data_IF_476588445281
#
_entry.id   IF_476588445281
#
_cell.length_a   1.000
_cell.length_b   1.000
_cell.length_c   1.000
_cell.angle_alpha   90.00
_cell.angle_beta   90.00
_cell.angle_gamma   90.00
#
_symmetry.space_group_name_H-M   'P 1'
#
loop_
_entity.id
_entity.type
_entity.pdbx_description
1 polymer ?
#
# COMPACT_ATOMS: atom_id res chain seq x y z
N UNK A 1 -13.38 75.43 -9.87
CA UNK A 1 -13.53 74.91 -8.76
C UNK A 1 -13.83 73.86 -8.70
N UNK A 2 -14.52 73.08 -9.82
CA UNK A 2 -14.92 71.76 -9.84
C UNK A 2 -13.85 70.83 -10.30
N UNK A 3 -13.26 70.74 -11.29
CA UNK A 3 -12.15 69.75 -11.43
C UNK A 3 -10.87 69.33 -10.42
N UNK A 4 -10.82 70.36 -9.47
CA UNK A 4 -9.62 69.29 -8.46
C UNK A 4 -10.28 69.02 -7.66
N UNK A 5 -11.61 68.70 -7.05
CA UNK A 5 -12.54 68.03 -6.41
C UNK A 5 -12.16 66.34 -7.14
N UNK A 6 -12.56 66.15 -8.29
CA UNK A 6 -12.22 65.21 -8.99
C UNK A 6 -11.58 64.02 -9.11
N UNK A 7 -10.30 65.08 -9.22
CA UNK A 7 -8.63 64.08 -9.06
C UNK A 7 -8.40 63.62 -7.53
N UNK A 8 -8.82 64.34 -6.53
CA UNK A 8 -8.60 64.38 -5.46
C UNK A 8 -9.47 62.80 -4.75
N UNK A 9 -10.79 62.54 -5.49
CA UNK A 9 -12.08 61.59 -4.95
C UNK A 9 -11.07 60.16 -5.82
N UNK A 10 -10.58 60.46 -7.11
CA UNK A 10 -10.47 59.12 -8.30
C UNK A 10 -8.46 58.41 -7.51
N UNK A 11 -7.62 59.80 -7.20
CA UNK A 11 -6.81 59.50 -6.35
C UNK A 11 -7.50 58.29 -4.98
N UNK A 12 -7.74 58.60 -4.51
CA UNK A 12 -8.10 57.98 -3.45
C UNK A 12 -8.20 56.36 -3.24
N UNK A 13 -9.54 56.36 -4.16
CA UNK A 13 -10.09 55.21 -4.71
C UNK A 13 -9.06 54.26 -5.15
N UNK A 14 -7.94 54.59 -6.19
CA UNK A 14 -6.72 53.99 -6.87
C UNK A 14 -5.93 53.90 -5.34
N UNK A 15 -5.88 54.41 -4.69
CA UNK A 15 -4.83 53.96 -3.38
C UNK A 15 -5.69 52.87 -2.55
N UNK A 16 -6.82 53.03 -1.95
CA UNK A 16 -7.43 52.08 -1.66
C UNK A 16 -7.69 50.11 -2.38
N UNK A 17 -7.82 51.25 -3.15
CA UNK A 17 -7.79 49.49 -4.43
C UNK A 17 -6.78 49.25 -4.53
N UNK A 18 -5.64 49.59 -4.77
CA UNK A 18 -3.89 49.31 -4.62
C UNK A 18 -3.42 48.82 -3.37
N UNK A 19 -4.28 49.04 -2.02
CA UNK A 19 -3.79 48.88 -0.56
C UNK A 19 -4.62 47.37 -0.60
N UNK A 20 -5.51 47.26 -0.92
CA UNK A 20 -6.13 45.83 -0.74
C UNK A 20 -5.91 44.11 -1.95
N UNK A 21 -5.13 44.89 -3.02
CA UNK A 21 -4.05 43.61 -3.46
C UNK A 21 -2.84 43.53 -2.76
N UNK A 22 -1.99 44.79 -2.40
CA UNK A 22 -0.96 44.24 -1.71
C UNK A 22 -1.33 43.39 -0.29
N UNK A 23 -2.26 43.51 0.25
CA UNK A 23 -2.71 42.59 1.28
C UNK A 23 -2.77 40.74 1.05
N UNK A 24 -3.12 40.87 -0.77
CA UNK A 24 -3.03 39.50 -1.32
C UNK A 24 -1.87 38.75 -1.68
N UNK A 25 -0.93 39.33 -1.24
CA UNK A 25 0.93 39.25 -2.00
C UNK A 25 1.67 39.17 -1.16
N UNK A 26 1.37 38.88 0.30
CA UNK A 26 2.30 38.46 1.31
C UNK A 26 2.97 37.33 0.83
N UNK A 27 4.23 36.52 0.73
CA UNK A 27 4.57 35.28 0.14
C UNK A 27 4.07 34.47 0.92
N UNK A 28 3.00 33.46 0.20
CA UNK A 28 2.80 32.61 1.32
C UNK A 28 4.04 31.55 2.21
N UNK A 29 3.95 32.05 3.16
CA UNK A 29 4.88 31.60 3.97
C UNK A 29 4.68 30.01 3.65
N UNK A 30 5.84 29.21 3.01
CA UNK A 30 5.56 27.95 3.53
C UNK A 30 6.09 27.51 4.33
N UNK A 31 4.62 26.70 4.93
CA UNK A 31 4.54 26.24 6.34
C UNK A 31 5.46 25.22 6.68
N UNK A 32 6.95 25.51 7.33
CA UNK A 32 7.73 24.79 7.60
C UNK A 32 7.74 23.59 8.68
N UNK A 33 7.52 22.45 8.19
CA UNK A 33 7.59 21.89 9.57
C UNK A 33 6.59 21.91 11.08
N UNK A 34 5.09 21.65 10.82
CA UNK A 34 4.23 20.78 11.76
C UNK A 34 5.01 19.57 12.43
N UNK A 35 6.06 19.46 13.38
CA UNK A 35 6.43 18.37 14.23
C UNK A 35 6.28 17.27 13.57
N UNK A 36 7.41 16.78 12.63
CA UNK A 36 7.26 15.61 12.47
C UNK A 36 7.78 14.23 12.75
N UNK A 37 6.70 13.25 13.54
CA UNK A 37 7.49 12.39 14.04
C UNK A 37 8.70 11.43 13.27
N UNK A 38 9.55 11.20 13.89
CA UNK A 38 10.61 10.53 12.69
C UNK A 38 10.77 9.14 13.18
N UNK A 39 10.19 8.90 14.15
CA UNK A 39 10.23 7.21 15.17
C UNK A 39 9.43 7.33 16.17
N UNK A 40 8.38 6.41 16.69
CA UNK A 40 7.85 5.92 18.04
C UNK A 40 5.98 6.22 17.37
N UNK A 41 5.48 6.87 18.43
CA UNK A 41 4.16 6.91 18.46
C UNK A 41 3.72 7.99 18.07
N UNK A 42 2.58 7.99 16.84
CA UNK A 42 1.79 8.99 16.56
C UNK A 42 0.63 8.57 17.60
N UNK A 43 0.16 9.87 18.50
CA UNK A 43 -0.68 9.89 19.17
C UNK A 43 -2.01 10.99 19.10
N UNK A 44 -1.55 11.28 17.95
CA UNK A 44 -2.73 12.67 17.80
C UNK A 44 -2.66 12.80 16.13
N UNK A 45 -3.78 13.88 15.69
CA UNK A 45 -3.99 14.04 14.38
C UNK A 45 -2.59 14.40 14.38
N UNK A 46 -1.37 13.88 12.92
CA UNK A 46 -0.45 14.89 12.26
C UNK A 46 -0.55 14.61 10.88
N UNK A 47 0.00 15.48 10.28
CA UNK A 47 0.32 15.94 8.86
C UNK A 47 1.50 16.11 8.13
N UNK A 48 2.13 15.56 7.02
CA UNK A 48 3.03 14.97 6.58
C UNK A 48 3.05 15.99 5.02
N UNK A 49 3.84 16.59 4.55
CA UNK A 49 3.88 17.12 3.34
C UNK A 49 5.66 17.68 2.86
N UNK A 50 5.45 17.63 2.03
CA UNK A 50 6.73 17.77 1.50
C UNK A 50 7.95 16.54 1.48
N UNK A 51 8.97 16.54 1.78
CA UNK A 51 10.05 15.56 2.20
C UNK A 51 9.92 15.22 3.65
N UNK A 52 9.84 14.08 3.87
CA UNK A 52 9.47 13.66 5.66
C UNK A 52 10.72 12.63 5.42
N UNK A 53 11.27 12.00 6.79
CA UNK A 53 12.78 11.23 7.21
C UNK A 53 11.46 10.82 8.40
N UNK A 54 11.94 9.32 8.21
CA UNK A 54 11.36 8.55 9.11
C UNK A 54 13.36 7.62 9.42
N UNK A 55 13.42 7.48 10.26
CA UNK A 55 14.78 7.39 11.51
C UNK A 55 14.24 5.92 11.98
N UNK A 56 12.87 5.33 12.51
CA UNK A 56 12.75 4.39 12.89
C UNK A 56 11.58 4.11 13.09
N UNK A 57 11.25 3.02 13.71
CA UNK A 57 9.50 2.46 13.23
C UNK A 57 8.52 3.65 13.69
N UNK A 58 7.67 3.86 13.10
CA UNK A 58 6.37 4.50 13.16
C UNK A 58 5.22 3.81 13.54
N UNK A 59 4.38 4.00 14.63
CA UNK A 59 2.69 3.37 15.06
C UNK A 59 1.99 4.79 15.31
N UNK A 60 1.18 4.53 14.63
CA UNK A 60 -0.20 5.22 14.65
C UNK A 60 -1.24 4.87 15.90
N UNK A 61 -0.75 5.39 16.91
CA UNK A 61 -1.70 4.95 18.20
C UNK A 61 -2.86 4.49 17.49
N UNK A 62 -4.14 3.92 18.47
CA UNK A 62 -5.74 3.79 18.41
C UNK A 62 -5.93 5.15 18.67
N UNK A 63 -6.47 5.75 17.78
CA UNK A 63 -7.60 6.91 18.05
C UNK A 63 -6.88 8.11 17.62
N UNK A 64 -5.40 8.04 16.91
CA UNK A 64 -4.61 9.03 16.02
C UNK A 64 -4.96 8.75 14.77
N UNK A 65 -4.64 9.67 13.84
CA UNK A 65 -4.20 10.04 12.80
C UNK A 65 -3.27 10.25 12.20
N UNK A 66 -2.66 10.07 11.03
CA UNK A 66 -1.61 9.93 10.14
C UNK A 66 -2.18 10.76 8.89
N UNK A 67 -2.11 12.11 8.37
CA UNK A 67 -2.40 12.39 7.14
C UNK A 67 -0.75 12.92 6.53
N UNK A 68 -1.14 11.85 4.91
CA UNK A 68 0.58 12.30 4.05
C UNK A 68 -0.35 13.00 2.96
N UNK A 69 0.02 14.47 2.74
CA UNK A 69 -0.34 15.00 1.85
C UNK A 69 -0.05 14.77 0.39
N UNK A 70 -0.80 14.61 -0.96
CA UNK A 70 -0.57 14.46 -2.32
C UNK A 70 1.34 15.01 -2.64
N UNK A 71 1.81 14.78 -3.53
CA UNK A 71 3.16 15.12 -3.41
C UNK A 71 3.82 15.29 -2.82
N UNK A 72 3.30 13.79 -1.80
CA UNK A 72 4.65 14.42 -0.55
C UNK A 72 5.77 12.79 -0.35
N UNK A 73 7.11 13.16 -0.69
CA UNK A 73 7.96 12.34 -0.69
C UNK A 73 8.69 11.79 1.20
N UNK A 74 8.75 10.54 1.72
CA UNK A 74 8.73 9.66 2.88
C UNK A 74 9.51 8.98 2.55
N UNK A 75 10.94 9.27 3.22
CA UNK A 75 12.22 8.27 3.09
C UNK A 75 12.34 7.96 4.53
N UNK A 76 12.32 6.71 4.54
CA UNK A 76 12.37 5.48 5.64
C UNK A 76 13.87 4.95 5.22
N UNK A 77 14.46 5.51 6.84
CA UNK A 77 15.78 4.62 6.85
C UNK A 77 15.46 2.98 6.71
N UNK A 78 16.32 2.66 6.71
CA UNK A 78 16.57 1.13 6.47
C UNK A 78 16.02 -0.11 7.65
N UNK A 79 15.63 -1.27 7.72
CA UNK A 79 14.56 -2.09 8.94
C UNK A 79 13.22 -1.24 9.42
N UNK A 80 12.77 -0.14 8.96
CA UNK A 80 11.95 0.33 9.90
C UNK A 80 10.79 0.46 9.01
N UNK A 81 9.85 0.22 9.80
CA UNK A 81 7.96 0.13 9.30
C UNK A 81 7.10 1.26 10.10
N UNK A 82 5.98 1.13 8.96
CA UNK A 82 4.82 2.14 9.47
C UNK A 82 3.91 1.16 9.74
N UNK A 83 3.54 1.22 11.27
CA UNK A 83 2.31 0.59 11.67
C UNK A 83 1.03 1.01 12.02
N UNK A 84 0.13 1.46 11.08
CA UNK A 84 -1.25 1.82 11.54
C UNK A 84 -2.17 1.08 12.58
N UNK A 85 -2.00 1.18 13.70
CA UNK A 85 -3.16 0.55 14.49
C UNK A 85 -4.55 1.37 14.69
N UNK A 86 -3.95 3.10 14.18
CA UNK A 86 -5.25 4.20 14.53
C UNK A 86 -5.31 4.79 12.58
N UNK A 87 -5.67 5.63 12.70
CA UNK A 87 -6.06 5.72 11.11
C UNK A 87 -5.37 7.10 10.57
N UNK A 88 -5.26 6.06 9.13
CA UNK A 88 -3.82 6.37 8.03
C UNK A 88 -4.77 6.82 6.63
N UNK A 89 -4.52 8.65 6.66
CA UNK A 89 -4.94 8.72 5.28
C UNK A 89 -3.91 9.42 4.39
N UNK A 90 -3.45 8.73 3.21
CA UNK A 90 -2.56 8.79 2.40
C UNK A 90 -3.38 9.33 0.69
N UNK A 91 -3.49 10.67 0.98
CA UNK A 91 -3.52 11.29 -0.54
C UNK A 91 -5.10 11.60 -0.99
N UNK A 92 -5.59 11.18 -0.10
CA UNK A 92 -7.50 11.26 0.40
C UNK A 92 -7.95 12.62 0.79
N UNK A 93 -8.64 13.50 0.11
CA UNK A 93 -9.71 14.73 0.79
C UNK A 93 -10.54 13.68 2.07
N UNK A 94 -11.16 12.92 1.14
CA UNK A 94 -12.43 12.05 2.16
C UNK A 94 -11.66 12.16 3.58
N UNK A 95 -10.18 11.53 3.64
CA UNK A 95 -9.82 11.25 5.17
C UNK A 95 -9.05 12.06 5.71
N UNK A 96 -9.09 13.33 5.17
CA UNK A 96 -8.51 14.49 6.09
C UNK A 96 -7.15 15.52 5.01
N UNK A 97 -6.68 14.74 4.00
CA UNK A 97 -5.69 15.17 3.53
C UNK A 97 -6.51 16.90 2.45
N UNK A 98 -5.44 17.42 1.96
CA UNK A 98 -6.04 18.91 1.86
C UNK A 98 -6.66 19.10 -0.08
N UNK A 99 -6.26 17.82 -0.43
CA UNK A 99 -7.09 17.43 -1.80
C UNK A 99 -6.80 15.38 -2.41
N UNK A 100 -7.63 15.12 -3.21
CA UNK A 100 -7.23 13.98 -3.94
C UNK A 100 -6.26 13.99 -4.50
N UNK A 101 -5.23 12.98 -4.26
CA UNK A 101 -3.87 12.77 -5.30
C UNK A 101 -4.14 12.24 -6.18
N UNK A 102 -3.74 12.39 -7.38
CA UNK A 102 -3.93 12.49 -9.08
C UNK A 102 -2.78 11.31 -9.36
N UNK A 103 -2.63 10.93 -10.51
CA UNK A 103 -1.18 10.60 -11.48
C UNK A 103 -0.07 11.64 -11.20
N UNK A 104 -0.15 12.95 -11.74
CA UNK A 104 0.47 13.96 -11.25
C UNK A 104 1.18 14.17 -10.16
N UNK A 105 0.43 13.96 -8.81
CA UNK A 105 0.77 14.48 -7.76
C UNK A 105 0.87 13.03 -6.69
N UNK A 106 1.40 12.01 -7.12
CA UNK A 106 1.15 10.69 -6.25
C UNK A 106 2.22 11.06 -4.96
N UNK A 107 2.20 10.14 -3.88
CA UNK A 107 2.66 9.85 -2.71
C UNK A 107 4.05 9.05 -2.79
N UNK A 108 5.15 9.18 -2.71
CA UNK A 108 6.74 8.33 -2.70
C UNK A 108 6.59 7.97 -1.37
N UNK A 109 7.10 6.46 -1.06
CA UNK A 109 7.47 6.18 0.41
C UNK A 109 8.77 4.79 -0.39
N UNK A 110 10.32 5.24 0.30
CA UNK A 110 10.88 4.78 -0.50
C UNK A 110 11.58 4.33 1.13
N UNK A 111 11.97 3.28 0.73
CA UNK A 111 12.76 2.56 1.86
C UNK A 111 14.96 2.18 1.75
N UNK A 112 15.40 2.98 2.29
CA UNK A 112 16.65 3.23 1.87
C UNK A 112 17.78 1.82 2.33
N UNK A 113 18.83 1.43 1.50
CA UNK A 113 19.64 0.37 1.80
C UNK A 113 20.06 0.87 3.07
N UNK A 114 20.95 -0.82 3.65
CA UNK A 114 21.48 -0.67 4.61
C UNK A 114 22.68 0.33 5.14
N UNK A 115 23.19 0.91 5.65
CA UNK A 115 24.51 1.17 6.04
C UNK A 115 25.13 0.84 5.83
N UNK A 116 25.27 -0.95 6.42
CA UNK A 116 26.43 -2.13 6.35
C UNK A 116 25.48 -2.90 5.86
N UNK A 117 25.87 -3.55 4.74
CA UNK A 117 24.52 -4.82 4.23
C UNK A 117 25.17 -6.00 4.57
N UNK A 118 25.96 -5.91 5.43
CA UNK A 118 26.39 -7.72 6.55
C UNK A 118 25.79 -7.26 7.78
N UNK A 119 25.00 -6.44 8.05
CA UNK A 119 24.29 -6.47 9.59
C UNK A 119 23.11 -7.24 9.26
N UNK A 120 23.10 -7.88 10.53
CA UNK A 120 22.09 -8.61 10.72
C UNK A 120 20.50 -7.71 11.04
N UNK A 121 19.73 -8.45 10.30
CA UNK A 121 18.29 -7.56 10.63
C UNK A 121 17.87 -8.45 11.66
N UNK A 122 16.01 -7.81 11.82
CA UNK A 122 15.66 -8.15 13.03
C UNK A 122 14.47 -9.53 12.86
N UNK A 123 14.28 -9.75 11.51
CA UNK A 123 13.99 -10.88 11.21
C UNK A 123 14.71 -12.08 11.85
N UNK A 124 15.85 -12.44 12.34
CA UNK A 124 16.32 -13.01 12.01
C UNK A 124 15.83 -14.09 13.95
N UNK A 125 15.54 -15.24 13.88
CA UNK A 125 15.33 -15.81 15.01
C UNK A 125 14.10 -15.18 15.56
N UNK A 126 12.89 -14.99 14.70
CA UNK A 126 11.21 -14.92 14.54
C UNK A 126 11.29 -16.08 14.51
N UNK A 127 10.16 -16.51 15.27
CA UNK A 127 9.52 -17.30 15.66
C UNK A 127 7.61 -17.46 15.81
N UNK A 128 7.18 -18.37 15.07
CA UNK A 128 5.38 -18.55 14.95
C UNK A 128 5.15 -19.48 14.87
N UNK A 129 4.37 -20.31 15.76
CA UNK A 129 3.93 -21.82 14.72
C UNK A 129 4.60 -22.52 15.26
N UNK A 130 5.06 -23.27 14.26
CA UNK A 130 5.96 -24.02 13.42
C UNK A 130 7.38 -23.34 12.92
N UNK A 131 7.57 -22.20 12.56
CA UNK A 131 8.26 -21.69 11.89
C UNK A 131 9.49 -20.46 12.75
N UNK A 132 10.63 -21.04 12.30
CA UNK A 132 11.46 -19.91 13.03
C UNK A 132 12.37 -19.55 11.35
N UNK A 133 12.52 -17.98 11.88
CA UNK A 133 13.19 -16.91 11.17
C UNK A 133 14.42 -17.37 10.41
N UNK A 134 15.67 -17.41 9.93
CA UNK A 134 16.79 -17.44 10.00
C UNK A 134 17.27 -16.43 8.58
N UNK A 135 16.80 -14.98 8.60
CA UNK A 135 17.09 -14.08 7.72
C UNK A 135 17.76 -13.16 8.63
N UNK A 136 18.76 -13.17 8.23
CA UNK A 136 19.88 -12.14 8.74
C UNK A 136 19.68 -10.55 8.05
N UNK A 137 18.94 -10.66 6.64
CA UNK A 137 18.97 -9.52 5.49
C UNK A 137 18.62 -8.29 6.45
N UNK A 138 19.07 -7.10 6.78
CA UNK A 138 19.00 -5.92 7.38
C UNK A 138 17.67 -4.79 7.17
N UNK A 139 16.90 -4.98 6.07
CA UNK A 139 15.97 -4.86 5.51
C UNK A 139 15.25 -5.68 5.44
N UNK A 140 15.34 -6.51 6.43
CA UNK A 140 14.13 -7.32 6.35
C UNK A 140 13.01 -6.37 7.84
N UNK A 141 11.70 -6.40 7.38
CA UNK A 141 11.12 -5.87 8.24
C UNK A 141 10.58 -4.43 7.89
N UNK A 142 11.04 -3.94 6.88
CA UNK A 142 10.45 -2.93 5.66
C UNK A 142 8.69 -3.20 5.10
N UNK A 143 7.65 -1.78 5.68
CA UNK A 143 6.97 -1.57 5.16
C UNK A 143 5.60 -1.07 5.75
N UNK A 144 4.73 -1.35 5.29
CA UNK A 144 3.56 -1.02 6.19
C UNK A 144 2.22 -2.22 6.56
N UNK A 145 1.99 -1.88 7.37
CA UNK A 145 1.09 -2.35 8.26
C UNK A 145 -0.34 -1.79 8.60
N UNK A 146 -1.88 -2.23 8.41
CA UNK A 146 -2.65 -1.79 8.12
C UNK A 146 -3.51 -2.94 9.35
N UNK A 147 -3.91 -2.60 10.87
CA UNK A 147 -4.16 -3.35 11.66
C UNK A 147 -5.87 -2.82 11.61
N UNK A 148 -6.67 -3.96 11.65
CA UNK A 148 -8.07 -4.07 11.85
C UNK A 148 -8.50 -2.77 12.72
N UNK A 149 -7.69 -2.54 13.69
CA UNK A 149 -8.56 -1.44 14.47
C UNK A 149 -8.42 0.21 13.71
N UNK A 150 -8.45 -0.08 12.60
CA UNK A 150 -8.33 1.80 11.97
C UNK A 150 -9.97 2.29 11.41
N UNK A 151 -10.28 2.65 11.84
CA UNK A 151 -11.62 3.65 10.92
C UNK A 151 -11.77 3.95 9.47
N UNK A 152 -12.54 2.89 8.73
CA UNK A 152 -12.52 2.71 7.16
C UNK A 152 -12.76 4.29 6.23
N UNK A 153 -13.77 4.85 7.64
CA UNK A 153 -14.05 6.62 7.30
C UNK A 153 -13.06 7.43 6.91
N UNK A 154 -11.84 7.05 7.99
CA UNK A 154 -10.59 7.96 8.12
C UNK A 154 -9.57 7.51 7.55
N UNK A 155 -9.06 6.11 6.83
CA UNK A 155 -8.45 5.51 6.60
C UNK A 155 -8.05 5.26 4.58
N UNK A 156 -7.67 5.70 3.87
CA UNK A 156 -7.49 5.50 2.50
C UNK A 156 -6.30 5.85 1.95
N UNK A 157 -5.65 5.15 1.18
CA UNK A 157 -4.74 5.34 0.22
C UNK A 157 -4.43 5.09 -0.98
N UNK A 158 -4.26 6.41 -1.41
CA UNK A 158 -4.68 7.04 -2.75
C UNK A 158 -2.94 7.12 -3.04
N UNK A 159 -3.10 6.79 -4.65
CA UNK A 159 -2.09 7.53 -5.64
C UNK A 159 -0.76 7.16 -4.53
N UNK A 160 -0.05 6.01 -4.36
CA UNK A 160 1.31 6.16 -3.57
C UNK A 160 2.15 4.70 -4.02
N UNK A 161 3.02 5.56 -4.59
CA UNK A 161 4.06 4.58 -4.28
C UNK A 161 5.03 4.08 -3.54
N UNK A 162 5.22 2.73 -3.70
CA UNK A 162 5.92 1.67 -2.25
C UNK A 162 7.41 1.43 -3.46
N UNK A 163 8.29 2.10 -2.80
CA UNK A 163 9.79 2.09 -3.72
C UNK A 163 10.29 0.94 -2.45
N UNK A 164 11.45 0.16 -2.80
CA UNK A 164 12.69 -0.42 -2.17
C UNK A 164 12.29 -1.03 -1.10
N UNK A 165 10.79 -1.38 -0.81
CA UNK A 165 10.61 -2.18 0.44
C UNK A 165 10.86 -3.32 0.39
N UNK A 166 11.58 -3.64 1.58
CA UNK A 166 11.93 -5.72 1.34
C UNK A 166 10.63 -6.25 1.94
N UNK A 167 9.71 -6.11 2.91
CA UNK A 167 9.03 -6.61 3.45
C UNK A 167 8.28 -6.92 4.54
N UNK A 168 7.31 -6.63 5.48
CA UNK A 168 6.95 -7.67 6.77
C UNK A 168 7.32 -8.59 6.77
N UNK A 169 7.97 -9.38 7.45
CA UNK A 169 7.18 -10.99 8.15
C UNK A 169 6.22 -10.78 9.08
N UNK A 170 5.04 -11.56 8.27
CA UNK A 170 3.30 -11.30 9.14
C UNK A 170 3.78 -12.78 9.49
N UNK A 171 2.77 -13.32 10.67
CA UNK A 171 2.28 -14.35 10.96
C UNK A 171 0.99 -14.39 10.23
N UNK A 172 0.69 -15.68 9.78
CA UNK A 172 -0.23 -16.03 8.60
C UNK A 172 -0.67 -17.47 9.46
N UNK A 173 -2.03 -17.31 10.59
CA UNK A 173 -2.34 -18.58 10.67
C UNK A 173 -2.69 -19.65 10.11
N UNK A 174 -3.95 -19.60 9.07
CA UNK A 174 -3.94 -20.23 8.00
C UNK A 174 -2.83 -21.43 7.68
N UNK A 175 -1.79 -20.70 7.64
CA UNK A 175 -1.06 -21.95 7.07
C UNK A 175 0.15 -21.53 8.28
N UNK A 176 -0.29 -21.91 9.65
CA UNK A 176 0.92 -21.60 10.88
C UNK A 176 2.23 -21.19 10.24
N UNK A 177 2.63 -19.89 9.13
CA UNK A 177 3.91 -19.72 8.79
C UNK A 177 3.70 -18.12 8.51
N UNK A 178 4.92 -17.32 8.53
CA UNK A 178 5.46 -16.42 7.94
C UNK A 178 4.96 -15.55 6.56
N UNK A 179 3.95 -15.06 6.29
CA UNK A 179 4.22 -14.80 4.63
C UNK A 179 4.67 -13.15 4.88
N UNK A 180 5.27 -12.29 3.85
CA UNK A 180 6.16 -10.87 3.72
C UNK A 180 4.92 -10.36 2.57
N UNK A 181 4.92 -9.36 2.94
CA UNK A 181 4.47 -8.13 2.07
C UNK A 181 5.03 -6.32 2.66
N UNK A 182 5.44 -5.97 1.40
CA UNK A 182 5.20 -4.69 1.49
C UNK A 182 4.54 -3.53 1.91
N UNK A 183 3.41 -3.90 2.20
CA UNK A 183 1.90 -3.67 2.45
C UNK A 183 1.26 -4.89 3.09
N UNK A 184 1.30 -5.02 4.14
CA UNK A 184 -0.10 -5.96 5.04
C UNK A 184 -1.09 -5.59 5.97
N UNK A 185 -2.35 -5.78 5.18
CA UNK A 185 -3.48 -5.71 5.35
C UNK A 185 -4.12 -6.95 6.81
N UNK A 186 -3.73 -6.63 7.75
CA UNK A 186 -4.39 -7.54 8.99
C UNK A 186 -5.70 -7.56 9.53
N UNK A 187 -6.60 -7.84 8.67
CA UNK A 187 -8.21 -7.54 9.00
C UNK A 187 -8.99 -6.15 8.87
N UNK A 188 -7.83 -5.36 8.02
CA UNK A 188 -8.23 -3.72 7.34
C UNK A 188 -9.02 -4.14 6.31
N UNK A 189 -9.65 -3.29 6.22
CA UNK A 189 -10.44 -3.22 4.93
C UNK A 189 -10.54 -2.15 4.34
N UNK A 190 -9.63 -1.21 4.28
CA UNK A 190 -9.81 0.50 3.33
C UNK A 190 -10.11 -0.05 1.95
N UNK A 191 -10.20 1.37 0.99
CA UNK A 191 -10.38 1.32 0.11
C UNK A 191 -8.84 1.79 -0.83
N UNK A 192 -8.32 0.94 -1.59
CA UNK A 192 -6.84 1.50 -1.64
C UNK A 192 -6.96 2.05 -3.50
N UNK A 193 -6.73 2.75 -3.90
CA UNK A 193 -6.62 3.46 -5.22
C UNK A 193 -5.21 3.62 -5.75
N UNK A 194 -5.00 3.34 -7.22
CA UNK A 194 -3.94 3.63 -7.68
C UNK A 194 -2.14 3.56 -6.84
N UNK A 195 -1.95 2.19 -6.20
CA UNK A 195 -1.05 1.75 -5.65
C UNK A 195 -0.23 1.64 -6.63
N UNK A 196 1.18 1.85 -6.65
CA UNK A 196 2.09 0.98 -7.27
C UNK A 196 3.30 0.37 -6.32
N UNK A 197 3.80 -0.23 -6.94
CA UNK A 197 5.35 -1.40 -6.14
C UNK A 197 5.98 -1.37 -6.79
N UNK A 198 7.26 -1.20 -6.75
CA UNK A 198 8.49 -1.09 -7.32
C UNK A 198 9.99 -1.48 -6.54
N UNK A 199 10.55 -2.44 -6.69
CA UNK A 199 11.95 -3.37 -6.83
C UNK A 199 11.68 -3.62 -5.20
N UNK A 200 10.28 -4.48 -4.68
CA UNK A 200 10.14 -4.69 -4.05
C UNK A 200 10.76 -6.40 -3.49
N UNK A 201 11.60 -6.63 -2.35
CA UNK A 201 12.09 -7.90 -1.95
C UNK A 201 11.21 -9.07 -2.17
N UNK A 202 9.78 -8.33 -1.92
CA UNK A 202 8.89 -10.04 -0.92
C UNK A 202 7.83 -9.71 -1.68
N UNK A 203 6.20 -9.63 -1.66
CA UNK A 203 4.97 -9.62 -2.02
C UNK A 203 5.16 -7.99 -1.57
N UNK A 204 4.44 -7.58 -2.90
CA UNK A 204 3.62 -6.06 -3.11
C UNK A 204 2.42 -6.12 -1.72
N UNK A 205 1.69 -7.01 -2.04
CA UNK A 205 0.54 -6.78 -0.72
C UNK A 205 0.15 -8.36 -0.20
N UNK A 206 0.37 -8.52 1.25
CA UNK A 206 -0.36 -9.59 2.09
C UNK A 206 -1.55 -9.69 2.56
N UNK A 207 -2.84 -9.79 1.97
CA UNK A 207 -4.33 -9.78 2.77
C UNK A 207 -4.44 -10.82 4.10
N UNK A 208 -4.43 -10.65 5.05
CA UNK A 208 -5.16 -11.82 6.01
C UNK A 208 -5.82 -11.18 7.37
N UNK A 209 -5.98 -12.69 7.74
CA UNK A 209 -6.91 -12.40 8.88
C UNK A 209 -8.41 -11.87 8.72
N UNK A 210 -9.46 -12.49 7.37
CA UNK A 210 -10.93 -12.13 7.05
C UNK A 210 -10.70 -10.41 7.04
N UNK A 211 -9.65 -9.86 6.27
CA UNK A 211 -9.10 -8.64 5.51
C UNK A 211 -10.40 -8.42 4.43
N UNK A 212 -10.91 -7.24 4.13
CA UNK A 212 -11.61 -7.25 2.89
C UNK A 212 -11.55 -6.12 1.88
N UNK A 213 -10.43 -5.41 1.95
CA UNK A 213 -10.16 -4.56 1.30
C UNK A 213 -10.63 -4.75 -0.22
N UNK A 214 -10.63 -2.93 -0.66
CA UNK A 214 -10.82 -2.81 -2.53
C UNK A 214 -9.93 -2.21 -2.92
N UNK A 215 -9.50 -2.75 -3.59
CA UNK A 215 -8.07 -2.25 -4.32
C UNK A 215 -9.01 -1.78 -5.96
N UNK A 216 -8.67 -0.73 -6.41
CA UNK A 216 -8.86 -0.07 -7.34
C UNK A 216 -7.96 0.92 -8.19
N UNK A 217 -7.29 0.00 -9.47
CA UNK A 217 -6.22 0.13 -10.38
C UNK A 217 -4.98 -0.12 -9.87
N UNK A 218 -3.75 0.67 -10.11
CA UNK A 218 -2.36 0.10 -9.58
C UNK A 218 -1.78 -0.86 -10.19
N UNK A 219 -0.54 -0.73 -9.99
CA UNK A 219 0.21 -1.96 -10.35
C UNK A 219 1.01 -2.81 -9.09
N UNK A 220 1.30 -4.27 -9.11
CA UNK A 220 1.34 -5.13 -8.26
C UNK A 220 2.56 -6.28 -8.34
N UNK A 221 3.51 -6.27 -8.21
CA UNK A 221 4.78 -7.05 -8.77
C UNK A 221 5.20 -7.86 -7.78
N UNK A 222 5.42 -8.77 -8.45
CA UNK A 222 6.33 -10.33 -7.79
C UNK A 222 7.35 -9.97 -7.09
N UNK A 223 8.03 -9.73 -6.23
CA UNK A 223 9.34 -10.20 -5.07
C UNK A 223 10.39 -10.42 -6.21
N UNK A 224 11.23 -9.46 -5.88
CA UNK A 224 12.51 -9.41 -6.44
C UNK A 224 14.05 -9.94 -5.96
N UNK A 225 13.68 -10.80 -4.61
CA UNK A 225 14.82 -10.81 -3.76
C UNK A 225 15.81 -11.87 -4.21
N UNK A 226 17.00 -11.16 -5.00
CA UNK A 226 17.45 -12.66 -5.40
C UNK A 226 18.63 -12.93 -4.25
N UNK A 227 18.82 -12.07 -3.39
CA UNK A 227 20.14 -12.54 -2.29
C UNK A 227 19.48 -13.46 -1.12
N UNK A 228 18.35 -13.13 -0.14
CA UNK A 228 17.79 -14.15 0.91
C UNK A 228 17.19 -14.87 -0.03
N UNK A 229 16.76 -15.32 -1.23
CA UNK A 229 15.85 -16.30 -1.83
C UNK A 229 14.31 -16.32 -1.33
N UNK A 230 13.98 -14.71 -0.65
CA UNK A 230 12.61 -14.69 0.18
C UNK A 230 11.53 -14.19 -0.91
N UNK A 231 11.44 -14.84 -2.16
CA UNK A 231 10.56 -13.81 -2.77
C UNK A 231 8.98 -13.96 -2.52
N UNK A 232 7.97 -13.43 -2.99
CA UNK A 232 6.61 -13.63 -2.69
C UNK A 232 5.99 -13.57 -4.19
N UNK A 233 4.52 -13.91 -4.34
CA UNK A 233 3.93 -13.28 -5.39
C UNK A 233 3.52 -11.96 -5.10
N UNK A 234 3.12 -11.66 -6.38
CA UNK A 234 2.86 -9.99 -6.25
C UNK A 234 1.44 -9.63 -5.14
N UNK A 235 0.34 -10.43 -5.19
CA UNK A 235 -0.60 -10.51 -3.91
C UNK A 235 -0.07 -11.71 -3.12
N UNK A 236 -1.08 -11.59 -2.51
CA UNK A 236 -1.24 -12.95 -1.20
C UNK A 236 -2.08 -12.74 -0.62
N UNK A 237 -2.71 -13.69 -0.87
CA UNK A 237 -4.47 -13.63 -0.01
C UNK A 237 -4.33 -14.71 0.81
N UNK A 238 -4.39 -15.02 2.47
CA UNK A 238 -4.39 -16.15 3.07
C UNK A 238 -5.85 -15.72 4.29
N UNK A 239 -6.67 -16.29 4.23
CA UNK A 239 -8.30 -16.99 5.32
C UNK A 239 -8.67 -15.26 4.70
N UNK A 240 -8.76 -14.41 3.89
CA UNK A 240 -9.05 -12.80 3.13
C UNK A 240 -10.81 -13.03 2.75
N UNK A 241 -11.25 -12.22 2.86
CA UNK A 241 -12.72 -12.17 2.60
C UNK A 241 -13.74 -12.77 3.09
N UNK A 242 -15.18 -12.68 2.72
CA UNK A 242 -16.16 -14.09 3.14
C UNK A 242 -16.93 -14.34 1.65
N UNK A 243 -18.12 -15.40 1.48
CA UNK A 243 -19.07 -15.59 0.69
C UNK A 243 -19.69 -14.24 0.32
N UNK A 244 -19.96 -13.27 1.14
CA UNK A 244 -20.62 -12.14 0.79
C UNK A 244 -19.80 -10.80 0.55
N UNK A 245 -18.53 -10.95 1.22
CA UNK A 245 -17.55 -9.30 0.83
C UNK A 245 -16.57 -9.97 0.57
N UNK A 246 -16.20 -10.88 -0.66
CA UNK A 246 -14.63 -11.12 -0.74
C UNK A 246 -13.84 -9.54 -0.77
N UNK A 247 -12.57 -10.02 -0.74
CA UNK A 247 -11.58 -9.03 -1.42
C UNK A 247 -11.80 -8.65 -2.69
N UNK A 248 -11.38 -7.60 -3.22
CA UNK A 248 -11.68 -6.57 -4.82
C UNK A 248 -10.31 -6.32 -5.38
N UNK A 249 -10.09 -6.65 -6.79
CA UNK A 249 -9.52 -6.09 -7.16
C UNK A 249 -10.30 -5.43 -8.64
N UNK A 250 -10.13 -4.22 -8.73
CA UNK A 250 -10.53 -3.48 -10.04
C UNK A 250 -9.61 -3.22 -11.17
N UNK A 251 -9.68 -3.00 -12.03
CA UNK A 251 -9.11 -2.42 -13.28
C UNK A 251 -7.16 -2.60 -12.66
N UNK A 252 -7.10 -3.35 -12.31
CA UNK A 252 -5.09 -3.75 -11.52
C UNK A 252 -4.45 -4.43 -12.24
N UNK A 253 -3.08 -3.93 -12.39
CA UNK A 253 -2.55 -4.62 -13.40
C UNK A 253 -1.22 -5.55 -12.40
N UNK A 254 -0.97 -6.27 -12.67
CA UNK A 254 0.04 -7.33 -11.97
C UNK A 254 1.25 -7.73 -13.13
N UNK A 255 2.21 -8.17 -11.87
CA UNK A 255 3.46 -8.70 -13.06
C UNK A 255 4.10 -10.24 -12.24
N UNK A 256 4.01 -11.05 -13.20
CA UNK A 256 4.52 -12.44 -12.47
C UNK A 256 5.88 -12.36 -12.64
N UNK A 257 6.83 -13.20 -12.23
CA UNK A 257 8.12 -14.08 -12.87
C UNK A 257 8.09 -14.62 -14.34
N UNK A 258 9.25 -14.36 -14.14
CA UNK A 258 9.88 -15.13 -16.21
C UNK A 258 10.90 -15.92 -15.67
N UNK A 259 11.01 -16.97 -15.02
CA UNK A 259 11.59 -17.68 -14.83
C UNK A 259 11.39 -19.22 -15.44
N UNK A 260 10.29 -19.29 -15.62
CA UNK A 260 9.84 -20.79 -16.17
C UNK A 260 8.51 -21.73 -15.54
N UNK A 261 8.23 -22.18 -16.52
CA UNK A 261 6.87 -23.17 -15.96
C UNK A 261 7.39 -24.71 -15.49
N UNK A 262 8.80 -25.15 -15.17
CA UNK A 262 8.93 -25.90 -14.86
C UNK A 262 9.25 -26.24 -12.93
N UNK A 263 9.01 -27.22 -12.28
CA UNK A 263 8.50 -27.55 -10.78
C UNK A 263 10.59 -27.11 -10.13
N UNK A 264 11.19 -27.18 -11.31
CA UNK A 264 12.71 -26.43 -10.86
C UNK A 264 13.14 -25.11 -10.93
N UNK A 265 12.05 -23.97 -12.05
CA UNK A 265 12.09 -22.93 -12.42
C UNK A 265 11.77 -21.98 -11.77
N UNK A 266 11.18 -22.30 -10.55
CA UNK A 266 10.68 -21.55 -9.36
C UNK A 266 9.64 -20.50 -9.75
N UNK A 267 9.34 -20.44 -11.00
CA UNK A 267 8.09 -19.78 -11.47
C UNK A 267 6.71 -19.04 -10.57
N UNK A 268 6.34 -18.36 -10.46
CA UNK A 268 5.65 -18.12 -9.45
C UNK A 268 4.22 -17.17 -9.55
N UNK A 269 3.15 -17.41 -9.38
CA UNK A 269 1.92 -16.88 -10.17
C UNK A 269 2.07 -15.25 -9.71
N UNK A 270 0.88 -14.63 -9.99
CA UNK A 270 0.97 -12.75 -10.25
C UNK A 270 0.24 -13.03 -8.53
N UNK A 271 -0.72 -14.05 -8.41
CA UNK A 271 -1.74 -13.98 -7.42
C UNK A 271 -1.96 -15.03 -6.58
N UNK A 272 -1.77 -15.01 -5.19
CA UNK A 272 -1.80 -16.01 -4.61
C UNK A 272 -3.40 -16.23 -3.46
N UNK A 273 -3.91 -16.89 -3.87
CA UNK A 273 -5.38 -17.01 -2.74
C UNK A 273 -5.27 -17.88 -2.15
N UNK A 274 -5.86 -18.11 -0.92
CA UNK A 274 -5.24 -19.53 -0.28
C UNK A 274 -6.71 -19.54 0.81
N UNK A 275 -7.35 -20.22 1.23
CA UNK A 275 -8.14 -20.16 2.09
C UNK A 275 -9.61 -19.15 2.33
N UNK A 276 -9.58 -18.51 1.26
CA UNK A 276 -10.07 -16.84 1.02
C UNK A 276 -11.04 -16.55 -0.14
N UNK A 277 -11.75 -15.98 0.18
CA UNK A 277 -12.75 -15.06 -1.08
C UNK A 277 -12.28 -13.99 -1.66
N UNK A 278 -12.21 -13.47 -2.96
CA UNK A 278 -11.21 -12.45 -3.59
C UNK A 278 -11.96 -12.90 -5.52
N UNK A 279 -12.32 -11.85 -5.55
CA UNK A 279 -12.83 -11.27 -7.43
C UNK A 279 -11.71 -10.34 -8.16
N UNK A 280 -11.65 -10.88 -9.03
CA UNK A 280 -10.64 -9.69 -9.96
C UNK A 280 -11.63 -9.46 -10.98
N UNK A 281 -11.44 -8.52 -11.45
CA UNK A 281 -12.51 -7.48 -11.97
C UNK A 281 -11.87 -6.64 -13.50
N UNK A 282 -12.05 -6.68 -14.48
CA UNK A 282 -11.12 -6.26 -15.37
C UNK A 282 -9.61 -6.06 -15.10
N UNK A 283 -8.88 -7.27 -14.55
CA UNK A 283 -7.58 -7.04 -14.17
C UNK A 283 -6.62 -7.56 -15.40
N UNK A 284 -5.52 -6.93 -15.38
CA UNK A 284 -4.40 -7.39 -16.43
C UNK A 284 -3.32 -7.86 -15.77
N UNK A 285 -2.89 -9.28 -16.10
CA UNK A 285 -1.36 -9.79 -16.06
C UNK A 285 -1.04 -9.32 -16.87
N UNK A 286 -0.18 -8.14 -17.27
CA UNK A 286 1.07 -8.25 -17.86
C UNK A 286 2.19 -8.84 -18.60
N UNK A 287 2.55 -9.57 -17.90
CA UNK A 287 3.68 -10.49 -18.15
C UNK A 287 4.21 -11.08 -17.18
N UNK A 288 4.61 -12.68 -17.24
CA UNK A 288 5.07 -13.37 -16.13
C UNK A 288 4.92 -14.79 -16.50
N UNK A 289 5.01 -15.76 -15.60
CA UNK A 289 5.23 -17.24 -15.89
C UNK A 289 3.50 -17.91 -15.47
N UNK A 290 2.89 -17.37 -14.37
CA UNK A 290 1.69 -18.02 -13.64
C UNK A 290 0.60 -16.66 -13.19
N UNK A 291 -0.14 -17.14 -13.83
CA UNK A 291 -1.21 -15.93 -13.31
C UNK A 291 -2.04 -14.85 -12.13
N UNK A 292 -3.37 -16.37 -11.94
CA UNK A 292 -4.14 -16.80 -10.29
C UNK A 292 -3.86 -18.11 -10.16
N UNK A 293 -3.74 -17.98 -9.05
CA UNK A 293 -3.84 -19.41 -8.01
C UNK A 293 -4.83 -19.28 -7.15
N UNK A 294 -5.48 -20.13 -6.89
CA UNK A 294 -6.87 -19.94 -6.24
C UNK A 294 -6.60 -21.77 -5.14
N UNK A 295 -6.02 -21.73 -4.34
CA UNK A 295 -6.49 -23.05 -3.64
C UNK A 295 -7.47 -22.79 -2.12
N UNK A 296 -7.91 -24.01 -2.42
CA UNK A 296 -9.22 -24.07 -1.31
C UNK A 296 -9.91 -22.63 -1.17
N UNK A 297 -9.90 -21.98 -2.04
CA UNK A 297 -10.99 -20.55 -2.36
C UNK A 297 -11.80 -20.66 -3.09
N UNK A 298 -12.33 -19.27 -3.10
CA UNK A 298 -13.73 -19.09 -3.80
C UNK A 298 -13.61 -17.53 -4.53
N UNK A 299 -14.51 -17.36 -5.58
CA UNK A 299 -14.40 -15.72 -6.14
C UNK A 299 -14.36 -15.66 -7.59
N UNK A 300 -14.38 -15.18 -7.96
CA UNK A 300 -14.72 -14.14 -9.27
C UNK A 300 -13.17 -13.83 -10.48
N UNK A 301 -13.20 -13.83 -11.18
CA UNK A 301 -12.63 -13.61 -12.34
C UNK A 301 -13.28 -13.31 -13.59
N UNK A 302 -13.19 -11.66 -13.94
CA UNK A 302 -14.39 -11.10 -14.67
C UNK A 302 -13.76 -10.34 -15.33
N UNK A 303 -13.75 -10.33 -17.13
CA UNK A 303 -13.76 -9.23 -18.24
C UNK A 303 -11.90 -9.01 -17.88
N UNK A 304 -11.07 -10.02 -17.45
CA UNK A 304 -9.70 -10.00 -17.21
C UNK A 304 -8.67 -10.29 -18.06
N UNK A 305 -7.45 -9.92 -18.78
CA UNK A 305 -6.65 -9.95 -19.57
C UNK A 305 -5.44 -11.11 -19.06
N UNK A 306 -5.30 -11.84 -19.17
CA UNK A 306 -3.98 -13.23 -18.25
C UNK A 306 -3.04 -13.16 -19.63
N UNK A 307 -2.19 -12.45 -19.66
CA UNK A 307 -1.08 -12.75 -20.78
C UNK A 307 0.40 -13.41 -19.93
N UNK A 308 0.18 -14.67 -19.84
CA UNK A 308 1.39 -15.50 -18.81
C UNK A 308 2.01 -16.41 -19.98
N UNK A 309 2.84 -17.57 -19.11
CA UNK A 309 3.82 -18.14 -20.38
C UNK A 309 3.26 -19.80 -19.87
N UNK A 310 2.70 -19.48 -18.64
CA UNK A 310 2.00 -21.11 -18.43
C UNK A 310 0.88 -21.00 -18.08
N UNK A 311 -0.06 -21.56 -16.76
CA UNK A 311 -1.37 -21.19 -16.18
C UNK A 311 -1.86 -19.68 -15.86
N UNK A 312 -2.96 -19.31 -16.34
CA UNK A 312 -3.07 -18.02 -16.70
C UNK A 312 -4.31 -18.35 -15.04
N UNK A 313 -5.09 -18.98 -15.01
CA UNK A 313 -5.87 -19.18 -13.78
C UNK A 313 -5.57 -20.99 -13.18
N UNK A 314 -4.75 -20.98 -12.28
CA UNK A 314 -4.99 -22.12 -11.53
C UNK A 314 -5.86 -22.50 -10.68
N UNK A 315 -6.67 -23.71 -10.33
CA UNK A 315 -8.12 -23.90 -9.49
C UNK A 315 -7.42 -25.08 -9.01
N UNK A 316 -6.63 -25.16 -7.61
CA UNK A 316 -6.75 -26.28 -6.94
C UNK A 316 -7.77 -25.96 -5.46
N UNK A 317 -8.78 -26.69 -5.37
CA UNK A 317 -9.93 -27.18 -4.48
C UNK A 317 -10.81 -25.91 -4.45
N UNK A 318 -12.12 -26.01 -4.25
CA UNK A 318 -13.33 -24.85 -3.49
C UNK A 318 -13.12 -25.08 -2.09
N UNK A 319 -13.92 -23.58 -1.49
CA UNK A 319 -13.95 -23.53 0.19
C UNK A 319 -15.26 -23.72 -0.34
N UNK A 320 -15.62 -24.75 1.47
CA UNK A 320 -16.34 -25.61 1.68
C UNK A 320 -17.13 -25.09 3.08
N UNK A 321 -18.15 -24.11 3.18
CA UNK A 321 -18.82 -23.57 4.62
C UNK A 321 -19.72 -24.71 5.43
N UNK A 322 -19.88 -25.65 6.16
CA UNK A 322 -20.93 -26.07 6.50
C UNK A 322 -21.17 -27.37 5.22
N UNK A 323 -22.16 -27.26 4.61
CA UNK A 323 -22.75 -27.84 3.58
C UNK A 323 -22.89 -27.06 2.18
N UNK A 324 -22.02 -25.91 2.31
CA UNK A 324 -22.41 -25.06 0.75
C UNK A 324 -21.04 -25.13 0.89
N UNK A 325 -20.80 -25.29 -0.80
CA UNK A 325 -19.40 -25.34 -1.71
C UNK A 325 -19.57 -23.78 -2.49
N UNK A 326 -18.51 -23.10 -2.32
CA UNK A 326 -18.19 -21.95 -3.05
C UNK A 326 -17.61 -22.14 -4.17
N UNK A 327 -17.92 -22.25 -5.42
CA UNK A 327 -16.88 -22.30 -6.59
C UNK A 327 -15.56 -21.04 -7.14
N UNK A 328 -14.75 -20.53 -7.38
CA UNK A 328 -14.69 -19.94 -8.52
C UNK A 328 -14.63 -19.87 -9.84
N UNK A 329 -15.27 -18.64 -10.47
CA UNK A 329 -15.45 -18.75 -11.63
C UNK A 329 -14.99 -18.06 -11.94
N UNK A 330 -15.01 -18.46 -13.50
CA UNK A 330 -13.96 -17.24 -14.55
C UNK A 330 -14.75 -17.18 -15.87
N UNK A 331 -15.14 -15.71 -16.26
CA UNK A 331 -15.75 -15.17 -17.52
C UNK A 331 -15.17 -14.31 -18.03
N UNK A 332 -15.06 -14.13 -18.61
CA UNK A 332 -14.56 -13.53 -19.72
C UNK A 332 -15.88 -12.61 -21.03
#
# INVERSE_FOLDING_TARGET
MGELAGLKSRALVTILLLSTLAALVGPASSVSAQNTTSSGYINSIETWSGSHTVSGDIIISPGAKLIIEPSTEVIFSNGTSLEARGNLCVGAASCGASQDASASSRILMTWLDPSNASAKGDCDGMSYGTSTLGIEDPSCGEGIIIRSTIDLSETVLQFLDIESAWGVPFPVPTVNQFRYGALVLQGASPELVELQFTDTNTSSVLATELAQPRFVGGTYTVGNDEQSGVTGNAVQIYGGGTGSIPITFENSDFISTERGCRNQDNGRSAVWVEESFADFRNINVISGDFGLSYRSSAGKVTDSTINVNCNGVDINGMITIGSNEYPTNVSN
#
